data_IF_378796839408
#
_entry.id   IF_378796839408
#
_cell.length_a   1.000
_cell.length_b   1.000
_cell.length_c   1.000
_cell.angle_alpha   90.00
_cell.angle_beta   90.00
_cell.angle_gamma   90.00
#
_symmetry.space_group_name_H-M   'P 1'
#
loop_
_entity.id
_entity.type
_entity.pdbx_description
1 polymer ?
#
# COMPACT_ATOMS: atom_id res chain seq x y z
N UNK A 1 -40.01 -22.55 -31.44
CA UNK A 1 -39.24 -22.67 -30.11
C UNK A 1 -37.77 -22.90 -29.83
N UNK A 2 -37.36 -21.43 -29.60
CA UNK A 2 -36.09 -21.79 -29.54
C UNK A 2 -35.00 -22.07 -28.63
N UNK A 3 -34.53 -23.09 -28.25
CA UNK A 3 -33.48 -23.79 -27.25
C UNK A 3 -32.50 -22.50 -26.94
N UNK A 4 -32.30 -21.30 -25.77
CA UNK A 4 -31.60 -20.74 -25.69
C UNK A 4 -30.64 -21.96 -24.86
N UNK A 5 -29.08 -22.39 -25.27
CA UNK A 5 -28.26 -22.90 -24.56
C UNK A 5 -26.82 -22.04 -24.40
N UNK A 6 -26.32 -21.96 -23.58
CA UNK A 6 -25.15 -20.95 -23.44
C UNK A 6 -24.87 -20.13 -22.32
N UNK A 7 -23.89 -20.78 -21.20
CA UNK A 7 -23.42 -19.95 -20.20
C UNK A 7 -22.47 -18.56 -20.41
N UNK A 8 -23.07 -17.83 -21.38
CA UNK A 8 -22.61 -16.55 -21.96
C UNK A 8 -22.34 -15.01 -20.57
N UNK A 9 -23.99 -15.56 -20.44
CA UNK A 9 -24.44 -14.29 -19.44
C UNK A 9 -23.16 -14.15 -18.07
N UNK A 10 -23.15 -15.15 -17.60
CA UNK A 10 -22.37 -15.11 -16.52
C UNK A 10 -20.66 -13.89 -16.22
N UNK A 11 -20.18 -14.77 -17.72
CA UNK A 11 -18.83 -14.50 -17.94
C UNK A 11 -18.46 -12.85 -17.89
N UNK A 12 -19.53 -12.34 -18.67
CA UNK A 12 -19.64 -10.99 -19.14
C UNK A 12 -19.79 -10.24 -18.05
N UNK A 13 -20.64 -10.36 -16.91
CA UNK A 13 -20.75 -9.66 -15.98
C UNK A 13 -19.93 -9.85 -14.71
N UNK A 14 -18.55 -11.28 -14.79
CA UNK A 14 -17.78 -11.00 -14.33
C UNK A 14 -16.66 -10.40 -14.23
N UNK A 15 -16.39 -10.23 -15.84
CA UNK A 15 -15.88 -9.21 -16.62
C UNK A 15 -15.98 -7.56 -16.37
N UNK A 16 -17.11 -7.25 -16.37
CA UNK A 16 -18.04 -6.10 -15.62
C UNK A 16 -16.98 -5.31 -14.50
N UNK A 17 -17.15 -6.75 -13.54
CA UNK A 17 -16.49 -6.34 -12.01
C UNK A 17 -15.40 -6.25 -11.68
N UNK A 18 -14.27 -6.68 -12.78
CA UNK A 18 -12.88 -6.33 -12.88
C UNK A 18 -12.60 -5.22 -13.36
N UNK A 19 -13.02 -4.68 -14.31
CA UNK A 19 -13.44 -3.31 -14.66
C UNK A 19 -13.53 -2.13 -13.35
N UNK A 20 -14.21 -3.03 -12.64
CA UNK A 20 -14.72 -1.71 -11.73
C UNK A 20 -13.71 -1.65 -10.44
N UNK A 21 -12.84 -2.89 -10.36
CA UNK A 21 -12.06 -2.44 -9.17
C UNK A 21 -10.60 -2.18 -9.72
N UNK A 22 -10.50 -1.91 -11.03
CA UNK A 22 -9.18 -1.43 -11.29
C UNK A 22 -9.23 0.18 -11.53
N UNK A 23 -10.21 1.13 -11.58
CA UNK A 23 -10.81 2.29 -11.73
C UNK A 23 -9.49 3.08 -11.94
N UNK A 24 -8.60 3.46 -12.72
CA UNK A 24 -7.79 4.46 -12.37
C UNK A 24 -6.26 4.09 -12.22
N UNK A 25 -6.38 2.66 -12.94
CA UNK A 25 -4.73 2.15 -13.30
C UNK A 25 -4.69 1.55 -14.00
N UNK A 26 -3.73 1.51 -14.67
CA UNK A 26 -3.00 1.01 -16.41
C UNK A 26 -2.73 -0.37 -15.95
N UNK A 27 -3.18 -1.30 -16.20
CA UNK A 27 -3.02 -2.94 -16.22
C UNK A 27 -2.00 -3.55 -17.47
N UNK A 28 -2.04 -3.03 -18.37
CA UNK A 28 -1.27 -3.46 -19.48
C UNK A 28 -0.26 -3.88 -19.24
N UNK A 29 0.58 -3.76 -18.45
CA UNK A 29 1.86 -4.38 -17.75
C UNK A 29 1.73 -4.56 -16.48
N UNK A 30 1.62 -5.88 -16.39
CA UNK A 30 1.18 -7.06 -15.25
C UNK A 30 2.39 -8.08 -15.32
N UNK A 31 2.28 -8.55 -13.76
CA UNK A 31 3.57 -9.99 -13.74
C UNK A 31 2.17 -10.80 -12.72
N UNK A 32 0.93 -10.27 -12.41
CA UNK A 32 0.67 -10.76 -11.64
C UNK A 32 -0.90 -11.13 -12.58
N UNK A 33 -1.65 -12.08 -12.33
CA UNK A 33 -3.64 -12.46 -12.93
C UNK A 33 -4.23 -11.11 -12.55
N UNK A 34 -4.65 -10.22 -13.64
CA UNK A 34 -5.14 -9.08 -13.08
C UNK A 34 -6.64 -9.53 -12.75
N UNK A 35 -7.12 -10.13 -13.04
CA UNK A 35 -8.45 -11.39 -12.84
C UNK A 35 -8.46 -11.53 -11.22
N UNK A 36 -7.16 -11.43 -10.39
CA UNK A 36 -7.31 -12.19 -9.40
C UNK A 36 -6.37 -10.92 -8.17
N UNK A 37 -6.83 -10.10 -8.68
CA UNK A 37 -6.84 -8.17 -8.06
C UNK A 37 -8.42 -7.97 -7.99
N UNK A 38 -8.41 -7.93 -6.65
CA UNK A 38 -9.45 -7.26 -5.90
C UNK A 38 -9.64 -5.85 -5.17
N UNK A 39 -11.01 -4.84 -5.36
CA UNK A 39 -10.89 -4.09 -4.60
C UNK A 39 -10.96 -4.15 -2.86
N UNK A 40 -10.17 -3.93 -2.23
CA UNK A 40 -10.05 -4.06 -0.37
C UNK A 40 -11.44 -3.13 0.24
N UNK A 41 -11.77 -2.15 -0.58
CA UNK A 41 -12.97 -1.12 -0.17
C UNK A 41 -12.70 0.10 -0.41
N UNK A 42 -11.59 0.75 0.26
CA UNK A 42 -11.15 2.15 0.72
C UNK A 42 -11.01 2.81 -0.69
N UNK A 43 -10.68 2.42 -1.81
CA UNK A 43 -10.45 2.98 -3.24
C UNK A 43 -9.15 3.76 -3.12
N UNK A 44 -8.73 4.15 -4.66
CA UNK A 44 -7.92 4.67 -4.68
C UNK A 44 -7.71 6.11 -3.33
N UNK A 45 -6.49 5.96 -3.29
CA UNK A 45 -6.12 7.13 -1.96
C UNK A 45 -7.31 7.28 -1.13
N UNK A 46 -8.19 6.59 -0.71
CA UNK A 46 -9.39 6.65 -0.03
C UNK A 46 -8.68 6.22 1.87
N UNK A 47 -7.66 5.57 1.87
CA UNK A 47 -6.24 5.36 3.28
C UNK A 47 -5.54 6.83 2.73
N UNK A 48 -5.43 8.16 3.64
CA UNK A 48 -4.60 9.10 3.25
C UNK A 48 -3.22 8.51 3.62
N UNK A 49 -2.26 8.71 2.67
CA UNK A 49 -0.85 8.60 3.14
C UNK A 49 -0.20 9.20 3.74
N UNK A 50 1.07 9.37 4.75
CA UNK A 50 1.95 10.35 5.47
C UNK A 50 2.54 10.80 4.67
N UNK A 51 2.29 12.39 3.95
CA UNK A 51 3.53 12.75 3.09
C UNK A 51 4.56 13.72 3.46
N UNK A 52 4.50 14.16 4.87
CA UNK A 52 5.12 14.88 5.84
C UNK A 52 5.34 14.50 7.19
N UNK A 53 6.05 13.24 7.34
CA UNK A 53 6.04 12.89 8.87
C UNK A 53 6.56 13.55 9.92
N UNK A 54 5.56 13.47 10.85
CA UNK A 54 6.38 14.28 11.91
C UNK A 54 7.44 13.41 13.10
N UNK A 55 8.75 13.80 12.75
CA UNK A 55 9.49 12.93 13.80
C UNK A 55 10.27 13.25 15.16
N UNK A 56 10.02 12.44 15.77
CA UNK A 56 9.83 12.80 17.22
C UNK A 56 11.10 11.99 17.82
N UNK A 57 11.52 12.15 19.12
CA UNK A 57 12.67 11.23 19.73
C UNK A 57 12.01 10.37 20.26
N UNK A 58 12.60 8.95 20.07
CA UNK A 58 12.40 7.83 21.11
C UNK A 58 11.97 7.93 22.55
N UNK A 59 12.76 8.88 23.31
CA UNK A 59 12.21 9.27 24.60
C UNK A 59 11.00 9.91 24.63
N UNK A 60 10.56 10.60 23.61
CA UNK A 60 9.02 11.70 23.68
C UNK A 60 8.20 10.78 23.07
N UNK A 61 8.71 9.82 22.36
CA UNK A 61 7.66 8.85 21.60
C UNK A 61 7.23 7.78 22.98
N UNK A 62 8.04 7.32 24.41
CA UNK A 62 7.91 6.41 24.61
C UNK A 62 7.21 7.13 26.04
N UNK A 63 7.39 8.19 25.98
CA UNK A 63 6.42 8.71 27.38
C UNK A 63 5.26 9.66 26.97
N UNK A 64 4.78 9.70 25.40
CA UNK A 64 3.25 9.84 24.72
C UNK A 64 2.13 8.55 24.62
N UNK A 65 2.92 8.04 23.74
CA UNK A 65 2.12 7.30 22.91
C UNK A 65 2.64 5.15 22.50
N UNK A 66 4.04 5.59 22.49
CA UNK A 66 4.53 3.88 22.21
C UNK A 66 5.16 3.62 23.87
N UNK A 67 4.34 2.18 24.16
CA UNK A 67 5.10 1.33 24.56
C UNK A 67 6.15 -0.10 24.69
N UNK A 68 6.62 -0.70 25.41
CA UNK A 68 7.80 -1.26 25.07
C UNK A 68 7.57 -2.21 24.55
N UNK A 69 5.96 -3.06 24.45
CA UNK A 69 5.36 -3.99 23.81
C UNK A 69 4.84 -3.61 22.39
N UNK A 70 4.88 -2.57 21.69
CA UNK A 70 4.57 -2.04 20.68
C UNK A 70 5.59 -2.20 19.70
N UNK A 71 4.86 -3.03 18.12
CA UNK A 71 5.91 -3.20 17.05
C UNK A 71 6.06 -1.89 16.69
N UNK A 72 7.32 -1.83 15.84
CA UNK A 72 7.69 -0.38 14.92
C UNK A 72 8.26 -1.31 13.97
N UNK A 73 8.44 -0.63 12.73
CA UNK A 73 9.27 -1.07 11.52
C UNK A 73 11.05 0.27 11.25
N UNK A 74 11.51 -0.33 11.92
CA UNK A 74 13.17 -0.14 11.88
C UNK A 74 13.43 0.01 10.48
N UNK A 75 13.81 1.38 10.07
CA UNK A 75 14.62 1.34 9.07
C UNK A 75 16.33 2.31 9.19
N UNK A 76 17.22 1.77 8.71
CA UNK A 76 18.58 2.41 8.95
C UNK A 76 18.77 2.68 7.07
N UNK A 77 19.72 3.81 7.40
CA UNK A 77 19.89 4.14 5.86
C UNK A 77 21.27 4.89 5.96
N UNK A 78 22.27 5.23 5.52
CA UNK A 78 23.94 5.83 5.66
C UNK A 78 23.90 6.14 7.03
N UNK A 79 24.48 4.93 7.89
CA UNK A 79 24.27 5.77 9.70
C UNK A 79 22.93 6.32 10.29
N UNK A 80 22.28 6.81 9.57
CA UNK A 80 20.51 7.48 10.46
C UNK A 80 19.44 6.16 10.60
N UNK A 81 19.28 6.61 11.28
CA UNK A 81 17.88 5.79 11.79
C UNK A 81 16.81 6.43 12.49
N UNK A 82 15.49 5.52 11.93
CA UNK A 82 13.74 5.97 11.88
C UNK A 82 13.41 4.85 12.52
N UNK A 83 12.06 4.80 12.96
CA UNK A 83 11.33 3.81 13.40
C UNK A 83 10.20 4.32 13.18
N UNK A 84 9.44 3.55 12.49
CA UNK A 84 7.79 3.63 11.94
C UNK A 84 6.62 2.35 12.89
N UNK A 85 6.13 3.34 13.94
CA UNK A 85 5.54 2.75 14.58
C UNK A 85 4.26 1.63 14.03
N UNK A 86 3.69 0.26 14.26
CA UNK A 86 3.04 -0.27 13.38
C UNK A 86 1.97 0.09 13.70
N UNK A 87 1.32 0.90 15.10
CA UNK A 87 0.02 1.14 15.30
C UNK A 87 -0.24 2.52 14.42
N UNK A 88 0.62 3.20 13.83
CA UNK A 88 0.23 4.46 13.03
C UNK A 88 0.04 3.60 11.43
N UNK A 89 1.04 3.11 11.19
CA UNK A 89 1.26 2.47 9.79
C UNK A 89 -0.33 1.61 9.64
N UNK A 90 -0.60 1.06 10.51
CA UNK A 90 -2.14 0.30 10.66
C UNK A 90 -3.33 1.14 10.07
N UNK A 91 -3.02 2.17 10.21
CA UNK A 91 -4.14 3.86 9.71
C UNK A 91 -3.49 4.15 8.34
N UNK A 92 -2.59 4.76 8.52
CA UNK A 92 -2.16 5.23 6.97
C UNK A 92 -1.37 4.36 5.53
N UNK A 93 -0.90 3.11 6.48
CA UNK A 93 -0.10 2.22 5.46
C UNK A 93 0.85 2.53 4.83
N UNK A 94 1.11 4.00 4.26
CA UNK A 94 2.50 3.98 2.78
C UNK A 94 2.65 5.74 4.03
N UNK A 95 4.18 5.84 3.95
CA UNK A 95 4.73 6.80 4.47
C UNK A 95 5.71 7.45 3.46
N UNK A 96 5.53 8.37 3.37
CA UNK A 96 6.82 9.28 2.24
C UNK A 96 7.38 9.75 3.18
N UNK A 97 8.63 9.52 3.05
CA UNK A 97 9.73 10.41 4.05
C UNK A 97 11.28 10.09 3.13
N UNK A 98 11.97 10.71 4.28
CA UNK A 98 13.64 10.86 3.59
C UNK A 98 14.24 10.23 4.79
N UNK A 99 15.05 9.36 5.08
CA UNK A 99 16.20 9.33 5.88
C UNK A 99 18.04 9.15 5.01
N UNK A 100 18.86 9.23 5.84
CA UNK A 100 20.51 9.45 4.86
C UNK A 100 20.52 10.00 3.88
N UNK A 101 19.83 11.17 3.42
CA UNK A 101 20.13 11.86 2.47
C UNK A 101 18.81 11.64 1.01
N UNK A 102 18.70 10.53 1.57
CA UNK A 102 17.88 9.75 0.32
C UNK A 102 15.97 10.16 0.30
N UNK A 103 15.37 9.99 -0.67
CA UNK A 103 13.62 9.34 -0.45
C UNK A 103 13.35 8.24 -0.39
N UNK A 104 12.64 7.95 0.17
CA UNK A 104 11.88 6.77 0.25
C UNK A 104 10.30 6.55 0.77
N UNK A 105 9.59 5.30 0.28
CA UNK A 105 8.38 5.18 1.08
C UNK A 105 8.11 3.99 1.95
N UNK A 106 7.35 4.17 3.00
CA UNK A 106 7.56 3.39 3.83
C UNK A 106 5.99 2.35 4.00
N UNK A 107 5.83 1.37 3.24
CA UNK A 107 4.80 0.78 3.44
C UNK A 107 4.49 -0.34 4.66
N UNK A 108 3.14 -1.07 4.72
CA UNK A 108 2.66 -1.78 5.70
C UNK A 108 1.27 -2.55 5.06
N UNK A 109 1.09 -3.60 4.90
CA UNK A 109 0.22 -4.34 4.59
C UNK A 109 -0.87 -4.63 6.01
N UNK A 110 -1.67 -4.11 6.70
CA UNK A 110 -2.48 -4.60 7.71
C UNK A 110 -3.05 -6.36 7.85
N UNK A 111 -3.26 -6.52 6.82
CA UNK A 111 -4.19 -7.37 6.70
C UNK A 111 -2.95 -8.73 6.61
N UNK A 112 -1.78 -8.79 6.03
CA UNK A 112 -0.69 -9.50 6.46
C UNK A 112 0.67 -9.57 6.96
N UNK A 113 0.40 -8.14 7.26
CA UNK A 113 1.56 -8.08 8.72
C UNK A 113 2.88 -7.74 8.26
N UNK A 114 3.19 -7.36 6.54
CA UNK A 114 4.53 -7.22 5.87
C UNK A 114 4.53 -5.67 6.02
N UNK A 115 5.82 -5.44 6.23
CA UNK A 115 6.17 -3.80 5.95
C UNK A 115 7.54 -3.80 4.82
N UNK A 116 7.38 -3.04 3.65
CA UNK A 116 8.73 -2.73 2.62
C UNK A 116 8.88 -1.27 2.59
N UNK A 117 10.01 -1.16 2.14
CA UNK A 117 10.81 0.19 1.94
C UNK A 117 11.23 0.47 0.62
N UNK A 118 10.80 1.19 -0.30
CA UNK A 118 11.49 1.41 -1.28
C UNK A 118 11.91 3.08 -1.99
N UNK A 119 12.97 2.50 -2.43
CA UNK A 119 13.61 3.97 -3.18
C UNK A 119 12.45 4.87 -3.65
N UNK A 120 12.02 5.90 -3.95
CA UNK A 120 11.15 6.50 -4.94
C UNK A 120 11.77 7.28 -5.67
N UNK A 121 13.03 6.93 -6.18
CA UNK A 121 13.44 7.44 -7.05
C UNK A 121 13.46 6.06 -8.40
N UNK A 122 12.79 6.34 -9.43
CA UNK A 122 12.66 5.60 -10.69
C UNK A 122 13.22 6.50 -11.92
N UNK A 123 14.40 5.81 -12.66
CA UNK A 123 14.81 6.39 -13.71
C UNK A 123 14.82 7.90 -13.95
N UNK A 124 15.75 8.40 -12.79
CA UNK A 124 15.63 9.46 -12.00
C UNK A 124 15.01 10.68 -11.47
N UNK A 125 13.39 10.43 -11.70
CA UNK A 125 12.34 10.90 -10.79
C UNK A 125 12.18 10.66 -9.94
N UNK A 126 11.91 11.71 -9.00
CA UNK A 126 11.28 11.40 -7.58
C UNK A 126 9.39 11.24 -7.81
N UNK A 127 9.29 10.28 -7.06
CA UNK A 127 7.50 9.53 -6.81
C UNK A 127 7.08 9.83 -5.69
N UNK A 128 6.10 9.90 -5.63
CA UNK A 128 5.01 10.46 -4.36
C UNK A 128 3.90 9.33 -4.32
N UNK A 129 3.66 7.98 -3.19
CA UNK A 129 3.20 7.32 -3.21
C UNK A 129 2.18 7.22 -2.22
N UNK A 130 0.60 6.73 -2.86
CA UNK A 130 -0.48 6.70 -2.44
C UNK A 130 -1.41 5.47 -2.39
N UNK A 131 -1.77 5.29 -1.17
CA UNK A 131 -2.63 3.72 -1.41
C UNK A 131 -3.29 3.19 -2.66
N UNK A 132 -3.41 2.39 -2.90
CA UNK A 132 -4.17 1.87 -4.18
C UNK A 132 -5.45 1.34 -4.23
N UNK A 133 -6.04 0.63 -2.70
CA UNK A 133 -6.95 -0.09 -1.91
C UNK A 133 -7.31 -1.02 -2.67
N UNK A 134 -6.39 -1.83 -3.57
CA UNK A 134 -6.00 -2.76 -4.56
C UNK A 134 -5.03 -4.24 -3.58
N UNK A 135 -5.86 -5.54 -3.68
CA UNK A 135 -5.34 -6.23 -2.91
C UNK A 135 -5.04 -7.34 -3.64
N UNK A 136 -4.02 -8.15 -3.83
CA UNK A 136 -3.81 -9.74 -4.40
C UNK A 136 -3.35 -10.79 -3.26
N UNK A 137 -4.48 -12.08 -3.63
CA UNK A 137 -3.82 -13.15 -2.35
C UNK A 137 -3.87 -11.92 -0.60
N UNK A 138 -5.02 -11.10 -0.99
CA UNK A 138 -5.02 -10.51 0.33
C UNK A 138 -3.76 -9.39 1.10
N UNK A 139 -2.66 -8.98 0.21
CA UNK A 139 -1.45 -8.38 0.27
C UNK A 139 -1.96 -7.16 -0.30
N UNK A 140 -1.53 -5.98 0.07
CA UNK A 140 -2.01 -4.83 -0.71
C UNK A 140 -0.83 -4.85 -1.81
N UNK A 141 -1.24 -4.11 -3.09
CA UNK A 141 -1.17 -3.56 -3.67
C UNK A 141 -0.46 -1.76 -3.48
N UNK A 142 0.83 -1.56 -4.19
CA UNK A 142 1.41 -0.05 -3.37
C UNK A 142 1.44 0.44 -4.56
#
# INVERSE_FOLDING_TARGET
MLKLTGNYFLETLCGLFAVIALCGFDTSRHSIPVDDIYDGGPGKDGIPAILHPKIISAEEAGQTFLKKSDRILGVVQNGQAKAYPIKILNWHEIVNDRIGGGSMVVTYCPLCGTGMVFDTKVNGRKLTFGVSGLLYQSDMLF
#
